data_IF_267729866236
#
_entry.id   IF_267729866236
#
_cell.length_a   1.000
_cell.length_b   1.000
_cell.length_c   1.000
_cell.angle_alpha   90.00
_cell.angle_beta   90.00
_cell.angle_gamma   90.00
#
_symmetry.space_group_name_H-M   'P 1'
#
loop_
_entity.id
_entity.type
_entity.pdbx_description
1 polymer ?
#
# COMPACT_ATOMS: atom_id res chain seq x y z
N UNK A 1 -0.73 9.25 -6.38
CA UNK A 1 -2.21 8.86 -7.45
C UNK A 1 -1.79 10.35 -7.91
N UNK A 2 -0.96 11.18 -8.58
CA UNK A 2 -0.74 11.97 -9.13
C UNK A 2 -1.10 12.14 -10.78
N UNK A 3 -0.63 10.97 -11.29
CA UNK A 3 -0.55 11.09 -12.54
C UNK A 3 -1.51 9.89 -13.18
N UNK A 4 -3.01 10.09 -12.80
CA UNK A 4 -3.90 9.66 -13.47
C UNK A 4 -3.93 7.91 -13.40
N UNK A 5 -3.27 7.33 -13.15
CA UNK A 5 -2.78 5.84 -13.03
C UNK A 5 -4.09 5.05 -12.23
N UNK A 6 -4.69 3.84 -12.57
CA UNK A 6 -5.44 3.07 -12.36
C UNK A 6 -5.04 2.29 -10.75
N UNK A 7 -5.38 2.40 -9.44
CA UNK A 7 -5.22 1.44 -8.93
C UNK A 7 -4.69 0.49 -9.21
N UNK A 8 -5.68 -0.90 -9.57
CA UNK A 8 -5.66 -2.04 -9.88
C UNK A 8 -4.47 -2.31 -11.11
N UNK A 9 -3.70 -1.33 -11.47
CA UNK A 9 -2.54 -1.31 -12.55
C UNK A 9 -1.61 -0.98 -11.77
N UNK A 10 -1.54 -0.32 -10.88
CA UNK A 10 -0.10 -0.25 -9.57
C UNK A 10 -0.33 -1.31 -9.07
N UNK A 11 -1.44 -2.01 -8.61
CA UNK A 11 -1.37 -2.81 -7.76
C UNK A 11 -0.50 -4.44 -8.41
N UNK A 12 -0.93 -4.69 -9.72
CA UNK A 12 -0.52 -5.83 -10.62
C UNK A 12 0.94 -5.57 -10.54
N UNK A 13 1.47 -4.21 -11.04
CA UNK A 13 2.97 -3.88 -10.79
C UNK A 13 3.85 -4.39 -9.55
N UNK A 14 2.70 -3.71 -8.60
CA UNK A 14 3.66 -3.84 -7.14
C UNK A 14 3.87 -5.18 -6.69
N UNK A 15 2.75 -6.13 -7.45
CA UNK A 15 2.96 -7.68 -7.35
C UNK A 15 4.51 -8.16 -8.01
N UNK A 16 5.12 -7.31 -8.97
CA UNK A 16 6.35 -7.80 -9.87
C UNK A 16 7.59 -7.57 -9.41
N UNK A 17 7.30 -6.30 -8.18
CA UNK A 17 8.44 -5.62 -7.02
C UNK A 17 8.15 -5.93 -6.37
N UNK A 18 7.48 -7.50 -6.26
CA UNK A 18 7.94 -8.31 -4.69
C UNK A 18 7.17 -6.75 -3.52
N UNK A 19 6.24 -5.81 -3.73
CA UNK A 19 5.44 -4.99 -2.70
C UNK A 19 4.13 -5.66 -2.81
N UNK A 20 3.88 -5.40 -1.10
CA UNK A 20 2.19 -5.64 -0.62
C UNK A 20 1.56 -4.38 -1.00
N UNK A 21 0.13 -4.43 -1.33
CA UNK A 21 -0.73 -3.64 -1.44
C UNK A 21 -0.92 -2.63 0.06
N UNK A 22 -0.57 -3.28 1.20
CA UNK A 22 -0.32 -2.08 2.58
C UNK A 22 0.58 -1.36 2.27
N UNK A 23 1.65 -2.03 1.67
CA UNK A 23 2.98 -0.89 1.35
C UNK A 23 2.83 0.34 0.43
N UNK A 24 1.71 -0.43 -0.60
CA UNK A 24 1.25 1.03 -1.67
C UNK A 24 0.65 1.89 -0.92
N UNK A 25 -0.45 1.09 -0.03
CA UNK A 25 -1.78 2.43 0.75
C UNK A 25 -0.81 3.49 1.84
N UNK A 26 0.33 2.74 2.22
CA UNK A 26 1.14 3.50 3.08
C UNK A 26 1.93 4.49 2.19
N UNK A 27 2.27 4.06 1.18
CA UNK A 27 2.97 5.33 0.01
C UNK A 27 2.17 6.65 -0.13
N UNK A 28 0.61 5.92 -0.72
CA UNK A 28 -0.30 6.72 -1.09
C UNK A 28 -0.83 7.73 -0.66
N UNK A 29 -0.54 7.28 0.93
CA UNK A 29 -0.77 8.14 2.40
C UNK A 29 0.11 9.22 2.55
N UNK A 30 1.62 8.67 2.17
CA UNK A 30 2.41 9.82 2.44
C UNK A 30 2.91 9.22 4.16
N UNK A 31 2.98 8.36 4.43
CA UNK A 31 3.31 8.18 5.86
C UNK A 31 3.95 6.60 5.80
N UNK A 32 4.79 5.95 6.95
CA UNK A 32 5.82 5.35 6.85
C UNK A 32 4.54 3.26 6.74
N UNK A 33 5.25 2.59 6.48
CA UNK A 33 4.47 1.63 6.37
C UNK A 33 3.85 0.96 8.39
N UNK A 34 5.33 1.05 8.93
CA UNK A 34 4.40 1.17 10.54
C UNK A 34 3.96 1.73 10.97
N UNK A 35 4.03 3.28 10.97
CA UNK A 35 2.44 4.17 11.41
C UNK A 35 1.45 3.71 10.73
N UNK A 36 1.36 3.34 9.01
CA UNK A 36 0.00 2.56 8.71
C UNK A 36 -0.75 1.64 9.32
N UNK A 37 0.29 0.61 9.51
CA UNK A 37 -0.09 -0.20 9.96
C UNK A 37 -0.54 -0.52 11.48
N UNK A 38 -0.08 0.53 12.54
CA UNK A 38 -0.51 1.26 13.70
C UNK A 38 -2.12 1.75 13.74
N UNK A 39 -2.52 2.18 12.62
CA UNK A 39 -3.85 2.86 12.22
C UNK A 39 -4.82 1.49 12.11
N UNK A 40 -4.92 0.69 11.97
CA UNK A 40 -5.51 -0.62 11.62
C UNK A 40 -5.90 -1.45 12.81
N UNK A 41 -7.42 -2.09 13.25
CA UNK A 41 -7.64 -2.56 14.12
C UNK A 41 -8.00 -3.96 13.94
N UNK A 42 -6.57 -4.23 13.22
CA UNK A 42 -6.75 -5.99 12.84
C UNK A 42 -5.72 -6.74 13.00
N UNK A 43 -5.85 -7.67 14.36
CA UNK A 43 -4.46 -8.05 14.90
C UNK A 43 -3.50 -9.13 13.83
N UNK A 44 -4.98 -10.03 13.29
CA UNK A 44 -4.00 -11.44 12.83
C UNK A 44 -3.87 -10.72 11.38
N UNK A 45 -3.83 -9.16 10.89
CA UNK A 45 -3.74 -9.17 9.47
C UNK A 45 -2.05 -9.13 8.96
N UNK A 46 -1.71 -10.30 9.19
CA UNK A 46 -0.22 -10.48 8.54
C UNK A 46 -0.15 -11.30 7.60
#
# INVERSE_FOLDING_TARGET
MQYGANFFVIEKFARVVRMTNLQVYAIMRGESFEDFMQTRRVPDAR
#
